data_IF_718750621876
#
_entry.id   IF_718750621876
#
_cell.length_a   1.000
_cell.length_b   1.000
_cell.length_c   1.000
_cell.angle_alpha   90.00
_cell.angle_beta   90.00
_cell.angle_gamma   90.00
#
_symmetry.space_group_name_H-M   'P 1'
#
loop_
_entity.id
_entity.type
_entity.pdbx_description
1 polymer ?
#
# COMPACT_ATOMS: atom_id res chain seq x y z
N UNK A 1 13.11 -0.71 -18.72
CA UNK A 1 14.60 -1.12 -18.15
C UNK A 1 15.17 -0.52 -17.21
N UNK A 2 15.02 -0.34 -15.86
CA UNK A 2 15.15 0.89 -15.13
C UNK A 2 15.08 0.26 -13.19
N UNK A 3 15.15 -1.04 -12.87
CA UNK A 3 15.48 -1.28 -11.63
C UNK A 3 16.74 -1.12 -11.09
N UNK A 4 16.96 -0.24 -10.88
CA UNK A 4 18.10 0.33 -9.79
C UNK A 4 17.71 0.19 -8.89
N UNK A 5 18.47 -1.06 -8.30
CA UNK A 5 18.27 -1.55 -6.41
C UNK A 5 19.12 -0.58 -6.00
N UNK A 6 18.96 0.45 -5.22
CA UNK A 6 19.38 0.83 -4.25
C UNK A 6 20.41 0.13 -3.12
N UNK A 7 21.80 0.13 -3.42
CA UNK A 7 22.71 -0.90 -2.63
C UNK A 7 22.26 -0.45 -1.33
N UNK A 8 22.27 -1.11 -0.06
CA UNK A 8 22.02 -1.49 1.43
C UNK A 8 22.62 -0.10 1.71
N UNK A 9 24.04 0.36 1.63
CA UNK A 9 24.72 1.36 2.11
C UNK A 9 24.44 2.49 1.75
N UNK A 10 23.44 2.70 0.22
CA UNK A 10 22.89 3.74 -0.31
C UNK A 10 21.51 4.12 0.80
N UNK A 11 20.72 3.36 0.92
CA UNK A 11 19.57 3.34 1.74
C UNK A 11 20.10 4.13 3.29
N UNK A 12 20.99 3.51 3.70
CA UNK A 12 20.87 4.12 4.99
C UNK A 12 21.82 5.48 5.34
N UNK A 13 22.79 5.93 4.08
CA UNK A 13 23.45 7.03 3.79
C UNK A 13 22.36 8.41 3.60
N UNK A 14 21.14 7.56 2.68
CA UNK A 14 19.55 8.06 2.58
C UNK A 14 19.27 8.83 4.09
N UNK A 15 19.17 7.59 4.80
CA UNK A 15 17.97 8.24 5.76
C UNK A 15 18.96 8.65 7.07
N UNK A 16 20.38 8.65 6.99
CA UNK A 16 20.87 9.54 8.19
C UNK A 16 20.89 10.98 7.49
N UNK A 17 21.02 11.16 6.14
CA UNK A 17 20.83 12.40 5.49
C UNK A 17 19.75 12.89 5.46
N UNK A 18 18.08 12.39 5.39
CA UNK A 18 17.08 13.00 5.50
C UNK A 18 16.97 13.09 7.50
N UNK A 19 17.47 12.77 8.12
CA UNK A 19 17.26 12.73 9.37
C UNK A 19 17.94 14.30 10.03
N UNK A 20 18.75 15.06 8.98
CA UNK A 20 19.71 15.89 9.20
C UNK A 20 19.14 17.27 8.45
N UNK A 21 18.39 16.90 7.80
CA UNK A 21 17.99 18.42 6.51
C UNK A 21 16.52 18.50 6.28
N UNK A 22 15.79 19.67 6.42
CA UNK A 22 14.77 20.41 5.84
C UNK A 22 14.79 19.55 4.48
N UNK A 23 12.90 18.45 4.12
CA UNK A 23 12.84 18.17 3.36
C UNK A 23 13.02 18.64 2.25
N UNK A 24 12.49 20.61 2.14
CA UNK A 24 12.48 21.32 1.11
C UNK A 24 13.78 21.88 1.24
N UNK A 25 15.00 21.69 1.66
CA UNK A 25 16.19 22.43 0.92
C UNK A 25 16.65 21.00 0.77
N UNK A 26 16.92 19.85 0.98
CA UNK A 26 17.23 18.49 0.37
C UNK A 26 16.58 18.62 -0.96
N UNK A 27 15.26 18.86 -1.72
CA UNK A 27 14.58 19.20 -2.66
C UNK A 27 15.48 20.45 -3.57
N UNK A 28 15.99 21.73 -3.09
CA UNK A 28 16.15 22.74 -3.47
C UNK A 28 17.97 22.11 -3.97
N UNK A 29 18.29 21.16 -3.00
CA UNK A 29 19.97 20.46 -3.54
C UNK A 29 19.76 19.85 -4.65
N UNK A 30 18.50 18.85 -4.13
CA UNK A 30 18.45 17.89 -5.56
C UNK A 30 18.05 18.52 -6.95
N UNK A 31 17.52 19.60 -7.17
CA UNK A 31 17.54 20.85 -8.32
C UNK A 31 18.92 21.02 -8.41
N UNK A 32 19.52 21.76 -7.48
CA UNK A 32 20.18 22.39 -8.13
C UNK A 32 21.54 21.47 -8.75
N UNK A 33 21.59 20.53 -7.99
CA UNK A 33 22.38 19.05 -8.66
C UNK A 33 22.20 18.61 -10.41
N UNK A 34 20.88 18.59 -10.50
CA UNK A 34 20.47 17.95 -11.89
C UNK A 34 20.51 19.37 -12.75
N UNK A 35 21.78 18.67 -14.09
CA UNK A 35 21.44 19.44 -14.91
C UNK A 35 21.52 19.10 -16.39
N UNK A 36 19.66 19.93 -16.37
CA UNK A 36 18.87 20.42 -17.43
C UNK A 36 17.30 20.21 -17.35
N UNK A 37 16.48 21.06 -18.06
CA UNK A 37 15.00 21.23 -17.66
C UNK A 37 14.73 19.66 -18.12
N UNK A 38 14.83 19.16 -18.88
CA UNK A 38 14.28 17.69 -19.09
C UNK A 38 14.62 17.09 -18.17
N UNK A 39 15.72 16.59 -17.69
CA UNK A 39 15.35 15.88 -16.08
C UNK A 39 14.69 16.36 -14.98
N UNK A 40 14.47 17.77 -14.89
CA UNK A 40 13.41 18.45 -14.20
C UNK A 40 11.60 18.01 -14.33
N UNK A 41 11.71 17.53 -15.55
CA UNK A 41 10.31 17.06 -16.03
C UNK A 41 9.69 15.69 -15.57
N UNK A 42 11.28 15.21 -16.11
CA UNK A 42 11.00 13.38 -16.15
C UNK A 42 10.75 13.08 -14.20
N UNK A 43 11.56 14.39 -13.66
CA UNK A 43 11.42 14.40 -12.28
C UNK A 43 10.03 14.56 -11.70
N UNK A 44 9.92 15.59 -12.05
CA UNK A 44 8.45 16.15 -11.98
C UNK A 44 7.09 15.30 -12.42
N UNK A 45 7.43 14.47 -13.57
CA UNK A 45 6.43 13.35 -14.14
C UNK A 45 6.06 12.21 -13.12
N UNK A 46 7.44 12.10 -12.54
CA UNK A 46 7.70 10.44 -11.62
C UNK A 46 7.59 11.14 -9.91
N UNK A 47 7.45 11.94 -9.79
CA UNK A 47 7.18 12.17 -8.32
C UNK A 47 5.40 12.60 -8.91
N UNK A 48 4.44 13.08 -10.01
CA UNK A 48 3.39 13.14 -10.13
C UNK A 48 2.82 11.82 -10.08
N UNK A 49 3.54 10.78 -11.10
CA UNK A 49 3.21 9.14 -10.95
C UNK A 49 3.14 8.71 -9.45
N UNK A 50 4.02 9.04 -8.77
CA UNK A 50 3.99 8.61 -7.65
C UNK A 50 2.55 9.42 -6.60
N UNK A 51 1.95 10.63 -6.91
CA UNK A 51 1.77 11.36 -5.76
C UNK A 51 -0.29 10.51 -6.51
N UNK A 52 -0.34 10.08 -7.56
CA UNK A 52 -1.22 9.05 -7.80
C UNK A 52 -1.95 7.82 -7.33
N UNK A 53 -0.58 7.77 -6.11
CA UNK A 53 -0.82 6.34 -6.01
C UNK A 53 -1.32 6.51 -4.46
N UNK A 54 -2.69 6.08 -4.20
CA UNK A 54 -3.47 6.06 -2.82
C UNK A 54 -2.67 5.03 -2.21
N UNK A 55 -2.37 5.94 -0.94
CA UNK A 55 -1.35 4.74 -0.16
C UNK A 55 -2.93 4.68 0.98
N UNK A 56 -2.90 3.23 1.61
CA UNK A 56 -3.71 2.32 2.27
C UNK A 56 -2.72 2.18 3.65
N UNK A 57 -2.98 2.60 5.01
CA UNK A 57 -2.47 2.27 5.82
C UNK A 57 -2.66 0.97 6.47
N UNK A 58 -1.69 0.11 6.53
CA UNK A 58 -1.61 -1.41 6.86
C UNK A 58 -2.65 -1.99 8.22
N UNK A 59 -2.33 -0.88 9.26
CA UNK A 59 -3.45 -1.11 10.46
C UNK A 59 -5.03 -1.15 9.93
N UNK A 60 -5.80 -0.81 8.90
CA UNK A 60 -6.85 -0.84 8.57
C UNK A 60 -7.62 -2.53 8.36
N UNK A 61 -6.38 -3.58 7.82
CA UNK A 61 -6.46 -4.59 7.97
C UNK A 61 -6.37 -5.76 9.26
N UNK A 62 -6.07 -4.93 10.87
CA UNK A 62 -6.04 -5.69 11.71
C UNK A 62 -7.34 -5.46 12.49
N UNK A 63 -8.45 -5.10 12.23
CA UNK A 63 -9.77 -4.93 12.76
C UNK A 63 -10.22 -5.85 12.28
N UNK A 64 -11.36 -6.24 13.21
CA UNK A 64 -12.36 -7.31 12.75
C UNK A 64 -13.49 -6.92 11.69
N UNK A 65 -12.73 -6.97 10.68
CA UNK A 65 -13.62 -6.81 9.14
C UNK A 65 -12.92 -7.35 8.35
N UNK A 66 -13.63 -7.90 7.52
CA UNK A 66 -12.73 -8.32 6.60
C UNK A 66 -12.06 -8.23 5.36
N UNK A 67 -11.30 -8.86 4.63
CA UNK A 67 -10.27 -7.64 4.06
C UNK A 67 -10.87 -6.54 2.99
N UNK A 68 -11.81 -7.08 2.48
CA UNK A 68 -12.66 -6.28 1.77
C UNK A 68 -13.33 -5.05 2.46
N UNK A 69 -14.25 -5.80 3.08
CA UNK A 69 -14.71 -4.66 3.87
C UNK A 69 -14.17 -3.41 4.60
N UNK A 70 -12.71 -4.16 5.33
CA UNK A 70 -11.90 -3.11 5.96
C UNK A 70 -11.67 -1.78 4.98
N UNK A 71 -11.09 -2.20 3.95
CA UNK A 71 -10.76 -1.40 2.78
C UNK A 71 -11.70 -0.31 2.12
N UNK A 72 -13.03 -0.87 1.48
CA UNK A 72 -14.14 -0.21 1.06
C UNK A 72 -14.88 0.57 2.09
N UNK A 73 -14.47 0.28 3.55
CA UNK A 73 -14.97 0.64 4.53
C UNK A 73 -14.27 2.52 4.71
N UNK A 74 -12.47 2.07 4.81
CA UNK A 74 -11.65 3.19 4.71
C UNK A 74 -11.62 4.36 3.52
N UNK A 75 -12.01 3.57 2.67
CA UNK A 75 -11.88 4.67 1.41
C UNK A 75 -13.46 5.56 0.71
N UNK A 76 -14.18 4.68 1.53
CA UNK A 76 -15.39 5.72 1.28
C UNK A 76 -15.86 6.79 2.69
N UNK A 77 -15.43 6.08 3.87
CA UNK A 77 -15.58 7.37 5.42
C UNK A 77 -14.15 8.25 5.63
N UNK A 78 -13.20 7.12 5.27
CA UNK A 78 -11.74 8.27 5.35
C UNK A 78 -10.97 9.00 4.53
N UNK A 79 -10.90 8.46 3.35
CA UNK A 79 -10.86 8.88 2.22
C UNK A 79 -11.86 9.57 1.11
N UNK A 80 -13.06 9.52 1.40
CA UNK A 80 -13.92 10.43 0.91
C UNK A 80 -14.39 9.63 -0.59
N UNK A 81 -14.04 8.32 -1.14
CA UNK A 81 -14.49 8.00 -2.40
C UNK A 81 -16.12 7.85 -2.62
N UNK A 82 -16.48 7.81 -3.95
CA UNK A 82 -17.64 7.24 -4.41
C UNK A 82 -17.50 5.74 -4.56
N UNK A 83 -18.47 5.05 -4.77
CA UNK A 83 -18.39 3.59 -4.83
C UNK A 83 -18.41 3.58 -6.22
N UNK A 84 -18.71 4.39 -6.86
CA UNK A 84 -18.25 4.18 -8.28
C UNK A 84 -16.78 4.22 -8.44
N UNK A 85 -16.09 5.28 -7.67
CA UNK A 85 -14.26 5.48 -7.59
C UNK A 85 -14.12 4.33 -7.00
N UNK A 86 -14.00 3.87 -5.91
CA UNK A 86 -13.58 2.41 -5.32
C UNK A 86 -13.78 1.25 -6.21
N UNK A 87 -15.19 1.53 -6.97
CA UNK A 87 -14.96 -0.10 -7.95
C UNK A 87 -13.77 0.50 -8.57
N UNK A 88 -13.49 1.38 -9.50
CA UNK A 88 -12.48 1.65 -10.76
C UNK A 88 -11.52 1.26 -10.24
N UNK A 89 -11.02 1.70 -8.43
CA UNK A 89 -9.41 1.42 -7.82
C UNK A 89 -9.33 0.00 -7.51
N UNK A 90 -9.93 -0.77 -7.01
CA UNK A 90 -9.93 -2.29 -7.28
C UNK A 90 -10.67 -2.88 -8.19
N UNK A 91 -10.99 -2.69 -9.00
CA UNK A 91 -11.42 -3.53 -10.22
C UNK A 91 -12.44 -4.38 -9.56
N UNK A 92 -13.65 -3.71 -9.24
CA UNK A 92 -14.36 -4.40 -8.75
C UNK A 92 -16.00 -3.61 -9.04
N UNK A 93 -16.78 -4.71 -9.42
CA UNK A 93 -18.58 -4.15 -9.25
C UNK A 93 -18.85 -3.26 -8.53
N UNK A 94 -19.54 -1.92 -8.58
CA UNK A 94 -19.79 -1.01 -7.85
C UNK A 94 -21.03 -1.32 -6.65
N UNK A 95 -22.23 -2.52 -7.29
CA UNK A 95 -22.82 -3.30 -6.67
C UNK A 95 -22.21 -3.94 -5.00
N UNK A 96 -20.98 -4.66 -5.59
CA UNK A 96 -20.37 -5.54 -4.80
C UNK A 96 -19.92 -4.45 -3.57
N UNK A 97 -18.92 -3.47 -4.13
CA UNK A 97 -18.74 -2.22 -3.23
C UNK A 97 -20.01 -1.71 -2.35
N UNK A 98 -20.74 -1.45 -2.85
CA UNK A 98 -21.88 -0.81 -1.81
C UNK A 98 -22.57 -1.92 -0.81
N UNK A 99 -22.45 -3.02 -1.54
CA UNK A 99 -22.58 -4.17 -0.49
C UNK A 99 -21.94 -4.56 0.53
N UNK A 100 -20.32 -4.84 0.00
CA UNK A 100 -19.03 -4.76 1.11
C UNK A 100 -19.16 -3.88 2.48
N UNK A 101 -19.40 -2.22 1.59
CA UNK A 101 -19.64 -1.18 2.78
C UNK A 101 -20.60 -1.73 3.66
N UNK A 102 -21.71 -1.66 3.31
CA UNK A 102 -22.98 -2.03 3.79
C UNK A 102 -22.56 -2.62 5.04
N UNK A 103 -22.18 -4.04 5.08
CA UNK A 103 -21.24 -4.89 5.69
C UNK A 103 -20.53 -4.51 6.65
N UNK A 104 -19.61 -3.69 6.67
CA UNK A 104 -18.90 -3.21 6.95
C UNK A 104 -19.37 -2.28 8.08
N UNK A 105 -19.96 -1.49 7.50
CA UNK A 105 -20.59 -0.25 8.43
C UNK A 105 -21.61 -0.83 9.80
N UNK A 106 -22.52 -1.71 9.15
CA UNK A 106 -22.85 -2.87 10.27
C UNK A 106 -21.96 -3.28 11.12
N UNK A 107 -21.00 -3.62 10.97
CA UNK A 107 -20.09 -4.39 12.17
C UNK A 107 -19.41 -3.33 12.99
N UNK A 108 -18.76 -2.27 11.87
CA UNK A 108 -18.32 -1.20 12.64
C UNK A 108 -18.90 0.24 12.47
N UNK A 109 -19.74 0.87 13.56
CA UNK A 109 -19.92 2.20 13.10
C UNK A 109 -19.01 3.16 13.29
N UNK A 110 -18.00 3.15 13.83
CA UNK A 110 -17.04 4.43 13.76
C UNK A 110 -16.20 4.20 12.38
N UNK A 111 -15.90 5.50 12.01
CA UNK A 111 -14.55 5.26 11.55
C UNK A 111 -13.25 5.17 11.71
N UNK A 112 -12.22 4.67 11.10
CA UNK A 112 -10.97 4.10 11.15
C UNK A 112 -10.09 5.38 11.90
N UNK A 113 -9.38 5.16 12.96
CA UNK A 113 -8.43 5.81 13.62
C UNK A 113 -7.24 6.05 13.01
N UNK A 114 -7.08 7.57 12.89
CA UNK A 114 -5.78 7.90 12.43
C UNK A 114 -4.55 7.87 13.33
N UNK A 115 -3.86 6.52 13.45
CA UNK A 115 -2.79 6.68 13.78
C UNK A 115 -1.31 6.83 13.64
N UNK A 116 0.10 7.45 13.87
CA UNK A 116 0.60 7.17 13.82
C UNK A 116 1.52 5.32 12.91
N UNK A 117 1.19 5.30 11.50
CA UNK A 117 1.76 4.09 10.85
C UNK A 117 2.46 4.32 10.49
N UNK A 118 3.28 3.00 10.54
CA UNK A 118 4.87 2.46 10.04
C UNK A 118 4.51 2.00 8.36
N UNK A 119 3.33 1.22 8.19
CA UNK A 119 3.63 0.73 6.95
C UNK A 119 2.07 1.06 6.09
N UNK A 120 2.60 0.83 4.85
CA UNK A 120 1.88 1.46 3.91
C UNK A 120 1.71 0.49 2.72
N UNK A 121 0.54 0.60 2.06
CA UNK A 121 0.24 -0.08 0.77
C UNK A 121 -0.07 0.29 -0.22
N UNK A 122 0.12 0.17 -1.44
CA UNK A 122 -0.41 1.05 -2.52
C UNK A 122 -1.17 0.32 -3.22
N UNK A 123 -2.88 1.37 -3.63
CA UNK A 123 -3.84 0.79 -3.45
C UNK A 123 -4.16 -0.27 -5.23
N UNK A 124 -2.88 -0.12 -5.95
CA UNK A 124 -2.86 -0.36 -7.20
C UNK A 124 -2.31 -2.02 -6.96
N UNK A 125 -1.92 -2.51 -5.83
CA UNK A 125 -1.79 -4.07 -5.72
C UNK A 125 -3.08 -4.72 -5.26
N UNK A 126 -3.97 -4.35 -5.08
CA UNK A 126 -5.77 -4.61 -4.65
C UNK A 126 -6.56 -4.91 -6.10
N UNK A 127 -6.19 -4.22 -7.11
CA UNK A 127 -6.69 -3.96 -8.05
C UNK A 127 -6.26 -5.60 -9.11
N UNK A 128 -5.42 -6.51 -8.82
CA UNK A 128 -5.35 -7.87 -9.16
C UNK A 128 -6.40 -8.68 -8.35
N UNK A 129 -7.16 -9.26 -9.43
CA UNK A 129 -8.02 -10.10 -9.01
C UNK A 129 -7.59 -11.84 -8.93
N UNK A 130 -6.72 -12.10 -9.38
CA UNK A 130 -5.83 -13.37 -9.31
C UNK A 130 -6.18 -14.00 -7.73
N UNK A 131 -5.32 -13.02 -6.73
CA UNK A 131 -5.00 -12.59 -5.64
C UNK A 131 -6.35 -12.67 -4.36
N UNK A 132 -6.86 -13.03 -3.33
CA UNK A 132 -7.53 -12.28 -2.25
C UNK A 132 -6.88 -11.04 -2.29
N UNK A 133 -7.50 -10.44 -1.73
CA UNK A 133 -7.16 -8.60 -1.05
C UNK A 133 -6.05 -9.03 0.03
N UNK A 134 -6.69 -10.21 1.15
CA UNK A 134 -5.27 -10.32 1.83
C UNK A 134 -4.29 -11.56 1.45
N UNK A 135 -4.05 -12.05 0.52
CA UNK A 135 -2.68 -12.56 -0.09
C UNK A 135 -1.79 -11.66 -0.60
N UNK A 136 -2.59 -10.28 -1.27
CA UNK A 136 -2.02 -9.54 -2.21
C UNK A 136 -1.47 -8.79 -1.13
N UNK A 137 -1.82 -8.11 0.13
CA UNK A 137 -1.40 -7.41 1.21
C UNK A 137 0.01 -8.23 1.85
N UNK A 138 -0.60 -9.40 2.01
CA UNK A 138 0.79 -10.30 2.85
C UNK A 138 1.79 -10.32 1.93
N UNK A 139 1.68 -10.67 0.30
CA UNK A 139 2.75 -10.87 -0.43
C UNK A 139 3.40 -9.36 -0.63
N UNK A 140 2.65 -8.45 -0.63
CA UNK A 140 3.77 -6.91 -0.81
C UNK A 140 4.29 -6.71 0.45
N UNK A 141 3.73 -7.24 1.40
CA UNK A 141 4.50 -7.07 2.67
C UNK A 141 5.64 -7.88 3.08
N UNK A 142 5.54 -9.19 2.50
CA UNK A 142 7.18 -9.90 2.33
C UNK A 142 7.84 -9.42 1.42
N UNK A 143 7.28 -9.05 0.29
CA UNK A 143 8.37 -8.76 -1.17
C UNK A 143 8.96 -7.56 -0.57
N UNK A 144 8.22 -6.58 0.11
CA UNK A 144 8.70 -4.72 -0.03
C UNK A 144 9.23 -4.64 1.11
N UNK A 145 8.63 -5.18 2.29
CA UNK A 145 9.20 -4.88 3.52
C UNK A 145 10.27 -6.00 4.34
N UNK A 146 10.40 -7.13 3.78
CA UNK A 146 10.81 -8.32 3.76
C UNK A 146 10.31 -8.85 5.06
N UNK A 147 8.85 -8.61 6.07
CA UNK A 147 8.40 -8.91 6.77
C UNK A 147 8.34 -10.63 6.52
N UNK A 148 8.93 -10.95 8.49
CA UNK A 148 8.24 -12.75 8.32
C UNK A 148 6.81 -12.78 8.32
N UNK A 149 6.43 -14.04 7.89
CA UNK A 149 5.20 -14.45 8.31
C UNK A 149 4.60 -14.54 9.78
N UNK A 150 5.62 -14.35 10.57
CA UNK A 150 5.24 -14.04 12.09
C UNK A 150 4.96 -12.41 12.76
N UNK A 151 5.64 -11.59 12.23
CA UNK A 151 5.92 -10.36 11.82
C UNK A 151 4.36 -10.00 11.29
N UNK A 152 4.22 -10.29 9.92
CA UNK A 152 2.77 -10.00 9.54
C UNK A 152 1.89 -10.49 9.97
N UNK A 153 1.55 -11.32 10.63
CA UNK A 153 0.30 -12.29 11.69
C UNK A 153 0.38 -11.39 12.91
N UNK A 154 1.64 -10.68 13.57
CA UNK A 154 1.23 -9.75 14.57
C UNK A 154 0.65 -8.32 14.66
N UNK A 155 0.80 -7.95 13.10
CA UNK A 155 0.62 -6.55 12.62
C UNK A 155 -0.72 -7.15 12.06
N UNK A 156 -1.05 -8.02 11.60
CA UNK A 156 -2.53 -7.66 10.80
C UNK A 156 -3.56 -8.46 12.33
N UNK A 157 -2.82 -8.75 13.51
CA UNK A 157 -3.68 -9.64 14.18
C UNK A 157 -4.81 -11.07 13.78
N UNK A 158 -4.12 -11.84 12.82
CA UNK A 158 -4.11 -12.74 12.26
C UNK A 158 -3.71 -14.34 12.85
N UNK A 159 -3.77 -14.94 12.74
CA UNK A 159 -2.84 -16.36 13.10
C UNK A 159 -1.86 -17.09 12.32
N UNK A 160 -1.03 -17.07 12.85
CA UNK A 160 0.34 -17.22 12.02
C UNK A 160 0.39 -18.96 10.99
N UNK A 161 -0.51 -19.60 11.07
CA UNK A 161 -0.79 -20.44 10.13
C UNK A 161 -1.68 -19.50 9.42
N UNK A 162 -2.61 -19.19 9.45
CA UNK A 162 -3.43 -18.55 8.24
C UNK A 162 -2.82 -17.57 7.39
N UNK A 163 -1.83 -16.80 7.92
CA UNK A 163 -0.58 -15.95 7.25
C UNK A 163 0.06 -16.68 6.33
N UNK A 164 0.34 -17.89 6.59
CA UNK A 164 1.78 -18.88 6.08
C UNK A 164 0.78 -19.85 4.63
N UNK A 165 -0.33 -20.15 5.10
CA UNK A 165 -1.34 -20.47 3.82
C UNK A 165 -1.11 -19.78 2.95
N UNK A 166 -1.87 -18.59 3.36
CA UNK A 166 -1.90 -17.53 2.29
C UNK A 166 -0.76 -17.15 1.43
N UNK A 167 0.54 -16.85 2.13
CA UNK A 167 1.98 -16.48 1.71
C UNK A 167 2.18 -17.50 0.66
N UNK A 168 1.70 -18.82 0.25
CA UNK A 168 2.15 -19.58 0.26
C UNK A 168 1.84 -19.97 -1.02
N UNK A 169 0.50 -19.80 -1.49
CA UNK A 169 -1.21 -19.48 -2.51
C UNK A 169 -0.73 -18.53 -3.16
N UNK A 170 -0.25 -17.13 -2.24
CA UNK A 170 0.25 -15.77 -3.46
C UNK A 170 1.36 -16.57 -3.78
N UNK A 171 2.50 -16.99 -3.09
CA UNK A 171 3.78 -17.42 -3.80
C UNK A 171 3.36 -18.13 -4.99
N UNK A 172 2.57 -19.27 -4.80
CA UNK A 172 1.85 -20.23 -6.35
C UNK A 172 1.24 -19.56 -7.26
N UNK A 173 0.88 -18.44 -7.24
CA UNK A 173 0.13 -17.57 -8.15
C UNK A 173 1.02 -17.10 -8.48
N UNK A 174 1.60 -16.10 -8.31
CA UNK A 174 3.09 -15.35 -8.53
C UNK A 174 4.08 -15.86 -9.56
N UNK A 175 4.11 -17.27 -9.20
CA UNK A 175 5.25 -18.31 -10.28
C UNK A 175 3.91 -18.63 -11.37
N UNK A 176 2.99 -18.88 -11.48
CA UNK A 176 1.98 -19.06 -12.44
C UNK A 176 1.98 -18.08 -13.47
N UNK A 177 2.00 -16.84 -12.78
CA UNK A 177 1.58 -15.68 -13.61
C UNK A 177 3.24 -14.82 -14.25
N UNK A 178 4.05 -15.95 -13.69
CA UNK A 178 5.41 -15.44 -14.48
C UNK A 178 5.87 -16.35 -15.94
#
# INVERSE_FOLDING_TARGET
MFENKLKKEDSEQLEILLGKLDSKELLKIIFKKLQGEEQIDQLISSFQDTKSQILIPLSIFSYKLQPAEALCKYLKENENHSYKQIAVLINRNEKSVWATYKRASKKRKQKFVKKSERYFLPISILKNRSYSLLESVIFYLNKTYKLSNPQIAKLLKKSPNSIAVLMKRAREKYEREK
#
